data_IF_190010863760
#
_entry.id   IF_190010863760
#
_cell.length_a   1.000
_cell.length_b   1.000
_cell.length_c   1.000
_cell.angle_alpha   90.00
_cell.angle_beta   90.00
_cell.angle_gamma   90.00
#
_symmetry.space_group_name_H-M   'P 1'
#
loop_
_entity.id
_entity.type
_entity.pdbx_description
1 polymer ?
#
# COMPACT_ATOMS: atom_id res chain seq x y z
N UNK A 1 -6.53 0.57 -16.80
CA UNK A 1 -5.17 -0.15 -16.07
C UNK A 1 -5.73 -0.62 -14.71
N UNK A 2 -5.07 -1.54 -14.35
CA UNK A 2 -5.46 -1.99 -12.89
C UNK A 2 -4.44 -1.21 -11.69
N UNK A 3 -4.68 -0.48 -10.32
CA UNK A 3 -4.10 -0.36 -9.75
C UNK A 3 -3.90 -1.38 -8.60
N UNK A 4 -2.70 -1.81 -8.37
CA UNK A 4 -2.68 -2.87 -7.33
C UNK A 4 -1.93 -2.06 -5.88
N UNK A 5 -2.63 -2.42 -4.66
CA UNK A 5 -1.68 -1.85 -3.23
C UNK A 5 -1.03 -2.54 -2.44
N UNK A 6 0.16 -3.52 -2.23
CA UNK A 6 0.71 -4.83 -1.23
C UNK A 6 0.74 -4.32 -0.62
N UNK A 7 -0.07 -4.30 0.72
CA UNK A 7 0.75 -4.19 2.82
C UNK A 7 1.28 -5.56 3.18
N UNK A 8 1.92 -6.06 3.81
CA UNK A 8 2.29 -7.00 4.43
C UNK A 8 1.12 -8.16 4.28
N UNK A 9 0.06 -7.69 4.66
CA UNK A 9 -0.84 -8.76 5.43
C UNK A 9 -2.05 -9.04 4.07
N UNK A 10 -2.44 -7.90 3.46
CA UNK A 10 -3.54 -7.78 2.49
C UNK A 10 -2.90 -7.30 1.33
N UNK A 11 -3.72 -7.90 0.57
CA UNK A 11 -3.88 -6.47 -0.91
C UNK A 11 -4.63 -6.03 -1.46
N UNK A 12 -5.04 -4.85 -2.24
CA UNK A 12 -6.02 -4.27 -2.99
C UNK A 12 -5.81 -3.85 -3.76
N UNK A 13 -6.93 -3.59 -4.53
CA UNK A 13 -6.94 -3.88 -6.04
C UNK A 13 -8.26 -2.82 -6.87
N UNK A 14 -7.85 -2.01 -7.75
CA UNK A 14 -8.91 -1.37 -8.67
C UNK A 14 -8.69 -1.24 -9.67
N UNK A 15 -9.93 -1.26 -11.01
CA UNK A 15 -9.54 -0.71 -12.15
C UNK A 15 -9.37 0.47 -12.40
N UNK A 16 -8.54 1.54 -12.83
CA UNK A 16 -8.48 2.75 -13.03
C UNK A 16 -8.82 2.81 -14.90
N UNK A 17 -9.90 3.76 -15.49
CA UNK A 17 -10.00 4.20 -16.71
C UNK A 17 -10.85 5.51 -16.83
N UNK A 18 -10.21 6.05 -17.81
CA UNK A 18 -10.67 7.11 -18.03
C UNK A 18 -11.27 8.66 -17.07
N UNK A 19 -9.66 8.31 -16.09
CA UNK A 19 -9.97 9.01 -14.69
C UNK A 19 -10.94 8.70 -13.88
N UNK A 20 -11.51 7.54 -13.72
CA UNK A 20 -12.25 6.97 -12.65
C UNK A 20 -11.62 5.64 -11.93
N UNK A 21 -11.86 5.68 -10.13
CA UNK A 21 -11.23 4.67 -10.13
C UNK A 21 -12.62 3.53 -9.96
N UNK A 22 -12.87 2.48 -10.39
CA UNK A 22 -13.37 1.25 -9.97
C UNK A 22 -13.82 0.64 -8.14
N UNK A 23 -14.72 0.04 -8.56
CA UNK A 23 -14.63 -0.72 -6.93
C UNK A 23 -13.51 -1.44 -6.98
N UNK A 24 -13.04 -0.88 -5.20
CA UNK A 24 -12.21 -1.69 -4.81
C UNK A 24 -12.10 -2.94 -4.17
N UNK A 25 -11.57 -3.96 -4.26
CA UNK A 25 -11.32 -5.25 -3.90
C UNK A 25 -10.16 -5.67 -3.10
N UNK A 26 -10.31 -5.96 -2.11
CA UNK A 26 -9.50 -6.52 -1.31
C UNK A 26 -9.25 -8.08 -0.75
N UNK A 27 -8.18 -8.46 -0.57
CA UNK A 27 -8.08 -10.03 0.34
C UNK A 27 -6.66 -10.28 0.89
N UNK A 28 -6.85 -11.10 2.02
CA UNK A 28 -5.32 -11.73 2.38
C UNK A 28 -5.02 -12.10 1.35
N UNK A 29 -3.77 -12.45 1.47
CA UNK A 29 -2.68 -13.13 0.04
C UNK A 29 -1.33 -13.91 0.37
N UNK A 30 -1.65 -14.55 1.66
CA UNK A 30 -0.54 -15.47 2.07
C UNK A 30 -0.52 -16.73 1.43
N UNK A 31 0.82 -17.02 1.03
CA UNK A 31 0.83 -18.57 0.28
C UNK A 31 0.16 -18.14 -1.08
N UNK A 32 -0.28 -17.33 -1.28
CA UNK A 32 -0.95 -17.26 -2.64
C UNK A 32 0.07 -17.55 -3.95
N UNK A 33 -0.40 -18.60 -4.61
CA UNK A 33 0.30 -19.13 -6.25
C UNK A 33 0.27 -18.07 -7.01
N UNK A 34 1.03 -18.53 -8.28
CA UNK A 34 0.65 -17.40 -9.37
C UNK A 34 -1.03 -17.44 -10.33
N UNK A 35 -1.41 -18.62 -10.16
CA UNK A 35 -2.53 -18.85 -10.10
C UNK A 35 -4.02 -18.05 -9.65
N UNK A 36 -3.36 -18.25 -7.95
CA UNK A 36 -4.20 -17.17 -6.92
C UNK A 36 -4.14 -15.65 -7.51
N UNK A 37 -3.14 -15.38 -7.70
CA UNK A 37 -3.12 -14.25 -8.12
C UNK A 37 -3.47 -13.80 -9.43
N UNK A 38 -3.43 -14.11 -10.68
CA UNK A 38 -4.12 -14.15 -11.81
C UNK A 38 -5.52 -14.01 -11.11
N UNK A 39 -6.02 -15.30 -10.76
CA UNK A 39 -7.66 -15.46 -10.53
C UNK A 39 -7.93 -13.87 -9.45
N UNK A 40 -7.45 -13.58 -8.74
CA UNK A 40 -7.75 -12.24 -7.90
C UNK A 40 -7.56 -10.83 -8.46
N UNK A 41 -6.32 -10.92 -9.23
CA UNK A 41 -6.46 -9.16 -9.69
C UNK A 41 -6.89 -9.17 -10.96
N UNK A 42 -6.91 -10.54 -11.99
CA UNK A 42 -8.13 -10.24 -13.29
C UNK A 42 -9.22 -10.94 -13.73
N UNK A 43 -9.75 -10.44 -12.66
CA UNK A 43 -11.57 -10.80 -12.83
C UNK A 43 -12.15 -10.15 -13.82
N UNK A 44 -11.94 -9.18 -14.48
CA UNK A 44 -12.63 -8.02 -15.55
C UNK A 44 -11.55 -7.60 -16.45
N UNK A 45 -12.37 -7.94 -17.55
CA UNK A 45 -11.45 -8.06 -19.23
C UNK A 45 -10.82 -6.26 -19.22
N UNK A 46 -9.98 -6.32 -20.07
CA UNK A 46 -9.73 -4.93 -20.64
C UNK A 46 -8.28 -4.39 -19.44
N UNK A 47 -7.51 -5.07 -19.54
CA UNK A 47 -6.67 -4.79 -18.05
C UNK A 47 -5.27 -4.68 -19.07
N UNK A 48 -4.83 -4.02 -19.60
CA UNK A 48 -3.33 -3.53 -20.16
C UNK A 48 -1.86 -3.09 -20.10
N UNK A 49 -2.47 -2.69 -18.47
CA UNK A 49 -1.29 -2.15 -17.83
C UNK A 49 -1.64 -2.57 -16.09
N UNK A 50 -0.33 -2.86 -15.10
CA UNK A 50 -0.46 -2.53 -13.88
C UNK A 50 0.45 -2.05 -13.50
N UNK A 51 0.06 -1.40 -12.55
CA UNK A 51 0.62 -0.26 -11.23
C UNK A 51 0.37 -1.14 -10.40
N UNK A 52 1.96 -0.94 -9.32
CA UNK A 52 1.73 -1.78 -8.46
C UNK A 52 2.64 -1.33 -7.22
N UNK A 53 1.74 -0.95 -6.38
CA UNK A 53 2.61 0.22 -4.29
C UNK A 53 3.04 -1.28 -3.91
N UNK A 54 4.36 -1.83 -3.41
CA UNK A 54 3.96 -2.84 -2.46
C UNK A 54 5.00 -2.67 -1.48
N UNK A 55 5.16 -3.19 -0.45
CA UNK A 55 6.19 -3.46 1.14
C UNK A 55 6.39 -4.91 1.61
N UNK A 56 5.69 -5.56 0.32
CA UNK A 56 5.76 -7.13 0.65
C UNK A 56 6.71 -7.56 0.25
N UNK A 57 7.59 -6.79 -0.11
CA UNK A 57 8.79 -7.91 -0.77
C UNK A 57 9.24 -8.25 -2.01
N UNK A 58 10.58 -8.66 -2.29
CA UNK A 58 11.23 -8.83 -3.82
C UNK A 58 10.34 -10.46 -4.11
N UNK A 59 10.08 -11.19 -3.50
CA UNK A 59 9.21 -12.65 -3.79
C UNK A 59 7.88 -12.54 -4.18
N UNK A 60 6.79 -11.42 -3.38
CA UNK A 60 5.66 -11.10 -4.05
C UNK A 60 5.84 -10.47 -4.81
N UNK A 61 6.58 -9.26 -5.07
CA UNK A 61 7.08 -8.82 -6.30
C UNK A 61 6.99 -9.24 -8.06
N UNK A 62 7.97 -10.35 -7.90
CA UNK A 62 7.90 -11.64 -8.12
C UNK A 62 7.10 -11.79 -8.99
N UNK A 63 6.27 -13.02 -8.08
CA UNK A 63 4.62 -13.44 -8.17
C UNK A 63 3.71 -12.66 -8.90
N UNK A 64 3.79 -11.40 -8.38
CA UNK A 64 2.75 -10.32 -8.92
C UNK A 64 3.03 -9.91 -10.67
N UNK A 65 4.60 -9.71 -10.69
CA UNK A 65 5.23 -9.25 -12.21
C UNK A 65 4.25 -10.35 -13.17
N UNK A 66 4.90 -11.57 -12.76
CA UNK A 66 4.79 -12.66 -13.71
C UNK A 66 3.25 -13.09 -13.99
N UNK A 67 1.98 -12.63 -12.68
CA UNK A 67 0.89 -13.19 -13.31
C UNK A 67 0.58 -12.21 -14.07
N UNK A 68 0.59 -10.64 -14.09
CA UNK A 68 0.78 -9.45 -14.94
C UNK A 68 1.50 -9.87 -16.57
N UNK A 69 2.46 -10.18 -16.63
CA UNK A 69 2.94 -11.02 -17.51
C UNK A 69 2.20 -11.97 -18.41
N UNK A 70 1.51 -12.98 -17.59
CA UNK A 70 0.99 -13.97 -18.35
C UNK A 70 -0.66 -13.42 -18.87
N UNK A 71 -1.25 -12.48 -18.06
CA UNK A 71 -2.03 -12.09 -19.07
C UNK A 71 -2.10 -10.37 -19.42
N UNK A 72 -1.25 -9.96 -19.58
CA UNK A 72 -1.28 -8.83 -20.52
C UNK A 72 0.03 -8.85 -21.05
N UNK A 73 0.93 -9.41 -21.00
CA UNK A 73 1.94 -9.92 -22.25
C UNK A 73 3.07 -8.51 -21.53
N UNK A 74 2.97 -8.18 -20.56
CA UNK A 74 3.77 -7.14 -20.10
C UNK A 74 4.30 -7.31 -18.69
N UNK A 75 5.25 -7.31 -17.83
CA UNK A 75 5.29 -6.95 -16.54
C UNK A 75 4.39 -5.96 -15.51
N UNK A 76 4.04 -5.94 -14.57
CA UNK A 76 3.85 -5.36 -13.55
C UNK A 76 4.71 -3.72 -13.65
N UNK A 77 4.63 -2.36 -13.57
CA UNK A 77 5.61 -1.40 -13.03
C UNK A 77 4.87 -1.18 -11.76
N UNK A 78 6.23 -0.79 -10.92
CA UNK A 78 6.34 -0.86 -9.46
C UNK A 78 6.60 0.31 -9.16
N UNK A 79 5.79 1.00 -8.62
CA UNK A 79 5.96 2.26 -8.00
C UNK A 79 7.05 2.33 -7.01
N UNK A 80 7.85 3.26 -6.63
CA UNK A 80 9.40 3.40 -6.00
C UNK A 80 9.16 5.24 -5.04
N UNK A 81 9.31 5.12 -3.77
CA UNK A 81 9.11 6.37 -3.19
C UNK A 81 10.62 7.19 -3.71
N UNK A 82 9.99 8.76 -4.16
CA UNK A 82 11.03 9.54 -4.98
C UNK A 82 11.39 10.35 -3.91
N UNK A 83 12.37 11.43 -4.20
CA UNK A 83 12.70 12.19 -3.38
C UNK A 83 11.08 13.57 -3.44
N UNK A 84 10.68 14.10 -4.48
CA UNK A 84 9.91 14.43 -4.83
C UNK A 84 8.46 13.81 -6.03
N UNK A 85 7.57 13.75 -5.85
CA UNK A 85 6.03 13.65 -6.38
C UNK A 85 5.19 14.45 -5.48
N UNK A 86 4.52 14.86 -6.60
CA UNK A 86 2.92 15.26 -6.69
C UNK A 86 2.67 16.81 -5.85
N UNK A 87 3.62 17.04 -6.01
CA UNK A 87 4.05 18.77 -5.12
C UNK A 87 4.55 18.24 -3.83
N UNK A 88 4.71 17.37 -3.32
CA UNK A 88 5.21 16.70 -2.07
C UNK A 88 6.94 16.50 -2.37
N UNK A 89 7.90 16.96 -0.95
CA UNK A 89 9.62 16.73 -0.78
C UNK A 89 9.44 15.96 -0.03
N UNK A 90 9.60 14.70 0.22
CA UNK A 90 10.52 13.60 1.11
C UNK A 90 11.23 14.47 2.15
N UNK A 91 10.72 13.95 3.10
CA UNK A 91 11.53 14.34 4.68
C UNK A 91 13.12 13.44 4.48
N UNK A 92 12.75 12.12 3.85
CA UNK A 92 13.75 11.85 4.41
C UNK A 92 15.08 11.22 3.42
N UNK A 93 16.60 11.65 4.01
CA UNK A 93 17.56 11.92 2.90
C UNK A 93 17.88 10.86 1.89
N UNK A 94 17.56 9.59 2.08
CA UNK A 94 17.53 8.48 1.25
C UNK A 94 15.69 8.37 1.59
N UNK A 95 14.85 8.31 -0.31
CA UNK A 95 13.74 8.30 -0.45
C UNK A 95 13.37 6.77 -0.17
N UNK A 96 14.09 6.27 -0.18
CA UNK A 96 13.71 4.19 -0.35
C UNK A 96 13.31 3.88 1.17
N UNK A 97 13.61 4.77 2.27
CA UNK A 97 13.91 4.46 3.75
C UNK A 97 11.88 5.14 4.09
N UNK A 98 11.47 5.44 3.29
CA UNK A 98 9.73 5.66 3.75
C UNK A 98 9.28 4.59 2.61
N UNK A 99 8.28 3.85 3.42
CA UNK A 99 7.49 2.90 2.82
C UNK A 99 6.71 3.66 1.53
N UNK A 100 6.79 3.02 0.49
CA UNK A 100 6.06 3.56 -1.20
C UNK A 100 4.40 3.51 -0.82
N UNK A 101 3.85 3.28 0.33
CA UNK A 101 2.30 3.08 0.77
C UNK A 101 2.25 4.43 1.54
N UNK A 102 3.33 4.95 2.70
CA UNK A 102 3.18 5.99 3.07
C UNK A 102 2.99 7.75 2.13
N UNK A 103 4.41 6.92 1.36
CA UNK A 103 4.48 7.94 0.18
C UNK A 103 3.48 8.23 -0.65
N UNK A 104 2.49 7.95 -1.12
CA UNK A 104 1.22 7.60 -2.04
C UNK A 104 0.26 8.43 -1.11
N UNK A 105 -0.08 8.04 0.18
CA UNK A 105 -0.57 8.53 0.91
C UNK A 105 -0.76 9.98 1.31
N UNK A 106 0.62 10.33 1.93
CA UNK A 106 1.32 11.36 2.20
C UNK A 106 0.95 13.01 1.00
N UNK A 107 1.32 12.05 -0.41
CA UNK A 107 1.34 12.87 -1.64
C UNK A 107 -0.41 13.31 -2.22
N UNK A 108 -1.25 11.82 -1.89
CA UNK A 108 -2.54 12.25 -2.56
C UNK A 108 -3.11 12.65 -1.10
N UNK A 109 -2.54 12.68 0.36
CA UNK A 109 -3.57 13.70 1.40
C UNK A 109 -3.27 15.17 1.47
N UNK A 110 -2.29 15.57 0.60
CA UNK A 110 -1.47 16.85 0.50
C UNK A 110 -2.42 17.71 -0.50
N UNK A 111 -2.67 16.78 -1.68
CA UNK A 111 -3.70 17.00 -2.72
C UNK A 111 -4.82 17.24 -2.57
N UNK A 112 -5.53 16.18 -1.70
CA UNK A 112 -6.88 16.15 -1.51
C UNK A 112 -7.18 17.56 -0.17
N UNK A 113 -6.41 18.03 0.67
CA UNK A 113 -6.73 18.96 1.42
C UNK A 113 -6.21 20.10 0.62
N UNK A 114 -5.63 20.32 -0.07
CA UNK A 114 -5.23 21.58 -0.71
C UNK A 114 -4.21 22.58 0.18
N UNK A 115 -3.86 22.06 1.19
CA UNK A 115 -3.00 22.65 2.14
C UNK A 115 -2.44 21.81 3.08
N UNK A 116 -1.77 22.39 4.28
CA UNK A 116 -1.20 21.23 5.23
C UNK A 116 -2.44 20.28 5.79
N UNK A 117 -1.35 18.69 6.25
CA UNK A 117 -2.90 18.12 6.47
C UNK A 117 -1.75 16.61 7.18
N UNK A 118 -2.45 15.79 7.63
CA UNK A 118 -1.85 15.13 8.28
C UNK A 118 -2.45 13.62 7.91
N UNK A 119 -1.64 12.72 7.49
CA UNK A 119 -2.28 11.43 7.21
C UNK A 119 -2.16 10.29 7.89
N UNK A 120 -3.39 9.76 8.49
CA UNK A 120 -3.56 8.91 9.46
C UNK A 120 -3.82 7.80 8.54
N UNK A 121 -3.11 6.12 8.52
CA UNK A 121 -3.43 4.82 7.87
C UNK A 121 -3.16 4.32 8.93
N UNK A 122 -4.61 3.27 9.14
CA UNK A 122 -4.45 2.39 10.11
C UNK A 122 -4.84 0.59 9.73
N UNK A 123 -4.23 0.08 9.46
CA UNK A 123 -4.14 -1.44 9.28
C UNK A 123 -3.66 -2.55 10.37
N UNK A 124 -2.67 -3.32 9.75
CA UNK A 124 -1.70 -4.07 10.72
C UNK A 124 -0.90 -3.29 11.34
N UNK A 125 -0.49 -1.90 10.73
CA UNK A 125 0.61 -0.90 11.34
C UNK A 125 -0.47 -0.06 11.51
N UNK A 126 -0.31 0.96 12.56
CA UNK A 126 -0.49 2.32 12.02
C UNK A 126 0.42 3.75 12.19
N UNK A 127 0.45 4.22 11.12
CA UNK A 127 1.65 5.21 10.87
C UNK A 127 0.57 6.75 10.75
N UNK A 128 1.96 7.77 10.95
CA UNK A 128 0.92 9.19 10.54
C UNK A 128 2.00 9.80 10.09
N UNK A 129 1.60 10.46 9.08
CA UNK A 129 2.53 11.80 8.36
C UNK A 129 1.99 12.70 7.86
N UNK A 130 2.74 13.61 8.33
CA UNK A 130 2.55 15.14 8.34
C UNK A 130 3.34 15.97 6.80
N UNK A 131 2.30 16.86 6.48
CA UNK A 131 3.18 17.16 5.47
C UNK A 131 2.00 19.10 5.26
N UNK A 132 3.55 19.77 5.28
CA UNK A 132 3.08 20.97 5.14
C UNK A 132 2.12 22.02 3.83
N UNK A 133 1.49 22.93 3.88
CA UNK A 133 1.12 23.68 3.02
C UNK A 133 1.83 23.99 1.46
N UNK A 134 2.87 23.80 2.20
CA UNK A 134 4.38 24.15 0.41
C UNK A 134 4.79 22.81 -0.15
N UNK A 135 4.26 21.48 0.60
CA UNK A 135 4.24 20.34 0.55
C UNK A 135 5.52 19.82 0.68
N UNK A 136 5.88 20.13 1.92
CA UNK A 136 7.03 19.89 2.42
C UNK A 136 6.48 18.65 3.21
N UNK A 137 7.15 17.15 3.40
CA UNK A 137 7.08 15.97 4.28
C UNK A 137 7.43 15.88 5.34
N UNK A 138 7.03 16.33 6.61
CA UNK A 138 7.89 16.29 7.89
C UNK A 138 8.39 14.99 8.74
N UNK A 139 8.01 14.28 7.76
CA UNK A 139 8.12 12.62 8.37
C UNK A 139 6.99 12.09 8.64
N UNK A 140 7.29 11.09 9.89
CA UNK A 140 5.81 10.72 10.71
C UNK A 140 6.44 9.68 11.56
N UNK A 141 5.72 8.95 12.15
CA UNK A 141 5.74 7.29 12.68
C UNK A 141 5.21 5.89 12.30
N UNK A 142 5.30 5.32 12.69
CA UNK A 142 4.92 3.75 12.80
C UNK A 142 4.70 2.78 13.49
N UNK A 143 3.13 2.44 14.22
CA UNK A 143 3.46 1.82 15.31
C UNK A 143 2.59 0.78 15.01
N UNK A 144 2.58 -0.27 15.71
CA UNK A 144 1.38 -1.93 15.96
C UNK A 144 -0.14 -1.17 15.46
N UNK A 145 -0.38 -1.76 14.35
CA UNK A 145 -2.03 -0.93 14.74
C UNK A 145 -2.90 -1.75 15.74
N UNK A 146 -3.71 -1.61 16.23
CA UNK A 146 -4.77 -1.61 17.45
C UNK A 146 -4.86 -3.54 17.51
N UNK A 147 -5.08 -4.07 16.29
CA UNK A 147 -5.60 -5.46 16.27
C UNK A 147 -3.87 -6.19 16.55
N UNK A 148 -2.71 -6.04 16.15
CA UNK A 148 -1.14 -6.30 16.57
C UNK A 148 -0.87 -5.98 17.51
N UNK A 149 -1.38 -5.10 18.38
CA UNK A 149 -1.34 -4.68 19.73
C UNK A 149 -1.63 -5.47 20.96
N UNK A 150 -3.31 -5.67 20.38
CA UNK A 150 -4.32 -6.73 21.45
C UNK A 150 -3.73 -7.67 20.80
N UNK A 151 -3.11 -8.35 20.00
CA UNK A 151 -2.56 -9.59 20.12
C UNK A 151 -1.10 -9.93 20.61
N UNK A 152 -0.36 -8.99 20.70
CA UNK A 152 0.90 -9.01 21.34
C UNK A 152 0.74 -9.00 22.90
N UNK A 153 -0.43 -8.49 23.37
CA UNK A 153 -0.68 -8.08 24.71
C UNK A 153 -1.29 -9.59 25.19
N UNK A 154 -2.00 -10.53 24.76
CA UNK A 154 -2.65 -11.67 24.76
C UNK A 154 -1.59 -12.71 24.52
N UNK A 155 -0.66 -12.82 24.03
CA UNK A 155 0.44 -13.30 23.60
C UNK A 155 1.63 -13.37 24.94
N UNK A 156 1.80 -12.25 25.22
CA UNK A 156 2.91 -11.72 26.43
C UNK A 156 2.27 -11.79 27.74
N UNK A 157 0.62 -11.83 27.96
CA UNK A 157 0.22 -12.02 29.59
C UNK A 157 -0.47 -12.99 29.85
N UNK A 158 0.14 -13.88 30.46
CA UNK A 158 -1.22 -15.12 30.81
C UNK A 158 -2.42 -15.27 31.51
N UNK A 159 -2.98 -13.25 31.57
CA UNK A 159 -4.39 -13.66 32.36
C UNK A 159 -5.08 -12.49 32.00
N UNK A 160 -4.74 -11.70 30.52
CA UNK A 160 -5.70 -10.95 30.10
C UNK A 160 -6.42 -11.72 28.99
N UNK A 161 -5.73 -13.23 28.34
CA UNK A 161 -6.81 -13.71 27.52
C UNK A 161 -8.41 -14.31 28.25
N UNK A 162 -8.27 -14.11 29.39
CA UNK A 162 -9.34 -15.21 30.01
C UNK A 162 -10.59 -13.71 30.74
N UNK A 163 -10.32 -12.49 30.35
CA UNK A 163 -10.94 -11.37 30.98
C UNK A 163 -11.39 -10.74 29.97
N UNK A 164 -11.54 -11.16 28.75
CA UNK A 164 -12.59 -11.25 27.84
C UNK A 164 -13.16 -11.82 27.28
#
# INVERSE_FOLDING_TARGET
MLLVDIGNSRVKWAQYDRGQLGVQSASAYSGWTIDEWRRALFQSPGVDHVIVASVAGDAIAALVSEAARLETGKPAAFIATSREAGGVRNAYPEPRLLGVDRWLAATAGNRLARGACCVADVGTAATLDGVTDDGQHLGGFIVPGPELMMRSLWGGTSDLASRT
#
